data_IF_381467947614
#
_entry.id   IF_381467947614
#
_cell.length_a   1.000
_cell.length_b   1.000
_cell.length_c   1.000
_cell.angle_alpha   90.00
_cell.angle_beta   90.00
_cell.angle_gamma   90.00
#
_symmetry.space_group_name_H-M   'P 1'
#
loop_
_entity.id
_entity.type
_entity.pdbx_description
1 polymer ?
#
# COMPACT_ATOMS: atom_id res chain seq x y z
N UNK A 1 -21.32 29.34 36.80
CA UNK A 1 -22.29 28.04 36.05
C UNK A 1 -21.45 28.61 34.18
N UNK A 2 -20.36 28.72 34.10
CA UNK A 2 -19.55 28.73 33.12
C UNK A 2 -18.29 27.65 32.27
N UNK A 3 -17.93 27.10 33.44
CA UNK A 3 -16.53 26.25 33.30
C UNK A 3 -16.93 25.07 32.66
N UNK A 4 -18.51 24.39 32.92
CA UNK A 4 -18.54 22.98 32.39
C UNK A 4 -18.72 23.24 30.53
N UNK A 5 -19.54 24.21 30.25
CA UNK A 5 -19.72 24.44 28.65
C UNK A 5 -18.05 25.13 27.83
N UNK A 6 -17.01 25.15 28.77
CA UNK A 6 -15.94 25.54 27.70
C UNK A 6 -14.61 24.27 27.67
N UNK A 7 -15.24 23.45 28.35
CA UNK A 7 -14.91 21.59 28.32
C UNK A 7 -15.45 21.23 27.63
N UNK A 8 -16.76 21.00 27.32
CA UNK A 8 -17.32 20.19 26.21
C UNK A 8 -17.20 21.01 24.78
N UNK A 9 -17.22 22.36 24.79
CA UNK A 9 -16.63 22.43 23.12
C UNK A 9 -14.92 22.17 23.26
N UNK A 10 -13.77 22.15 24.31
CA UNK A 10 -12.65 21.68 24.15
C UNK A 10 -13.20 20.14 23.76
N UNK A 11 -13.34 19.41 23.99
CA UNK A 11 -13.79 17.95 23.31
C UNK A 11 -14.58 17.91 22.47
N UNK A 12 -15.12 18.62 21.84
CA UNK A 12 -16.20 19.03 20.49
C UNK A 12 -14.90 19.05 19.48
N UNK A 13 -13.80 19.66 19.41
CA UNK A 13 -12.88 20.33 18.69
C UNK A 13 -11.90 19.32 18.41
N UNK A 14 -11.33 18.35 19.34
CA UNK A 14 -10.65 17.28 19.31
C UNK A 14 -11.09 15.49 18.26
N UNK A 15 -13.05 15.61 18.51
CA UNK A 15 -13.45 14.98 17.84
C UNK A 15 -13.62 15.28 15.64
N UNK A 16 -13.40 16.33 16.03
CA UNK A 16 -13.44 16.91 14.19
C UNK A 16 -12.31 16.29 13.64
N UNK A 17 -11.20 16.37 13.96
CA UNK A 17 -9.42 16.30 13.45
C UNK A 17 -9.80 14.79 13.62
N UNK A 18 -10.75 13.77 13.76
CA UNK A 18 -9.76 12.67 13.43
C UNK A 18 -11.01 11.83 12.21
N UNK A 19 -11.69 13.15 11.66
CA UNK A 19 -12.24 12.08 10.14
C UNK A 19 -11.15 13.28 9.00
N UNK A 20 -10.22 12.78 9.39
CA UNK A 20 -9.01 12.85 7.99
C UNK A 20 -9.53 11.53 7.04
N UNK A 21 -10.20 11.82 6.70
CA UNK A 21 -10.81 10.89 5.60
C UNK A 21 -9.13 10.35 5.04
N UNK A 22 -9.11 9.27 5.22
CA UNK A 22 -7.57 8.68 4.55
C UNK A 22 -7.90 8.79 2.84
N UNK A 23 -7.76 9.72 2.17
CA UNK A 23 -8.48 10.02 0.62
C UNK A 23 -7.66 8.70 -0.37
N UNK A 24 -6.37 8.70 -0.05
CA UNK A 24 -6.17 7.74 -0.90
C UNK A 24 -5.35 6.56 0.41
N UNK A 25 -5.24 5.02 -0.64
CA UNK A 25 -4.23 4.08 0.21
C UNK A 25 -2.82 4.48 0.10
N UNK A 26 -1.89 4.10 0.87
CA UNK A 26 -0.79 4.49 0.76
C UNK A 26 0.10 3.01 0.58
N UNK A 27 1.01 2.96 -0.61
CA UNK A 27 1.83 1.96 -0.74
C UNK A 27 3.24 2.25 -0.39
N UNK A 28 3.94 1.29 0.76
CA UNK A 28 5.37 1.60 0.93
C UNK A 28 6.24 0.75 0.63
N UNK A 29 7.30 0.52 0.03
CA UNK A 29 8.44 -0.33 -0.59
C UNK A 29 9.22 0.14 -0.23
N UNK A 30 9.98 -1.31 -0.06
CA UNK A 30 12.08 -1.39 0.14
C UNK A 30 12.13 -2.34 -0.79
N UNK A 31 13.46 -1.91 -1.67
CA UNK A 31 13.97 -2.76 -2.19
C UNK A 31 15.30 -2.59 -1.79
N UNK A 32 16.18 -3.89 -1.48
CA UNK A 32 17.04 -4.94 -0.42
C UNK A 32 18.02 -4.54 -1.39
N UNK A 33 17.85 -3.60 -2.57
CA UNK A 33 19.35 -3.38 -3.46
C UNK A 33 19.89 -5.11 -4.08
N UNK A 34 18.98 -5.99 -4.02
CA UNK A 34 19.55 -7.30 -4.24
C UNK A 34 18.25 -7.90 -5.21
N UNK A 35 17.84 -8.35 -4.52
CA UNK A 35 16.75 -8.99 -5.56
C UNK A 35 15.08 -9.22 -4.71
N UNK A 36 14.91 -8.63 -3.08
CA UNK A 36 13.96 -8.43 -2.36
C UNK A 36 13.22 -7.17 -2.92
N UNK A 37 11.30 -7.37 -2.93
CA UNK A 37 11.13 -6.04 -2.34
C UNK A 37 9.80 -6.36 -1.33
N UNK A 38 9.96 -5.24 -0.65
CA UNK A 38 9.51 -5.80 0.89
C UNK A 38 7.86 -4.25 0.49
N UNK A 39 7.06 -5.02 0.42
CA UNK A 39 5.90 -4.00 0.70
C UNK A 39 5.15 -3.82 2.00
N UNK A 40 4.54 -2.40 2.09
CA UNK A 40 3.69 -2.64 3.42
C UNK A 40 2.12 -1.45 2.54
N UNK A 41 1.02 -1.76 2.85
CA UNK A 41 0.10 -1.09 2.10
C UNK A 41 -0.75 -1.01 3.58
N UNK A 42 -1.22 -0.05 3.37
CA UNK A 42 -2.62 0.60 4.10
C UNK A 42 -3.89 1.24 3.27
N UNK A 43 -4.60 0.50 3.56
CA UNK A 43 -6.11 0.54 3.07
C UNK A 43 -6.84 2.00 3.11
N UNK A 44 -7.67 2.07 2.24
CA UNK A 44 -8.58 3.45 2.83
C UNK A 44 -9.90 2.40 3.87
N UNK A 45 -10.46 3.03 4.77
CA UNK A 45 -10.89 2.46 5.87
C UNK A 45 -11.95 2.07 5.58
N UNK A 46 -12.35 1.53 4.06
CA UNK A 46 -13.60 0.80 3.80
C UNK A 46 -12.91 -0.79 2.74
N UNK A 47 -11.54 -0.77 2.84
CA UNK A 47 -11.24 -1.98 1.73
C UNK A 47 -10.27 -2.96 3.20
N UNK A 48 -11.33 -3.28 4.24
CA UNK A 48 -10.69 -4.43 5.09
C UNK A 48 -11.53 -6.15 5.14
N UNK A 49 -12.21 -6.16 3.80
CA UNK A 49 -12.78 -7.77 3.98
C UNK A 49 -12.24 -8.44 2.16
N UNK A 50 -11.16 -9.28 2.26
CA UNK A 50 -11.10 -9.60 0.94
C UNK A 50 -9.72 -10.10 0.88
N UNK A 51 -9.29 -10.63 -0.23
CA UNK A 51 -7.92 -11.16 -0.54
C UNK A 51 -7.01 -9.85 -1.43
N UNK A 52 -5.93 -9.49 -0.95
CA UNK A 52 -5.41 -8.75 -1.43
C UNK A 52 -4.11 -9.24 -2.25
N UNK A 53 -3.54 -8.71 -3.25
CA UNK A 53 -2.85 -9.08 -4.19
C UNK A 53 -1.75 -7.87 -4.20
N UNK A 54 -0.10 -7.54 -3.95
CA UNK A 54 0.73 -7.59 -4.73
C UNK A 54 1.35 -8.14 -6.27
N UNK A 55 1.34 -6.84 -7.38
CA UNK A 55 1.93 -7.33 -8.67
C UNK A 55 2.45 -6.64 -8.17
N UNK A 56 4.30 -7.29 -9.05
CA UNK A 56 5.50 -6.51 -9.44
C UNK A 56 5.19 -6.78 -11.09
N UNK A 57 6.09 -5.85 -11.91
CA UNK A 57 6.22 -6.17 -12.98
C UNK A 57 7.25 -5.06 -13.48
N UNK A 58 8.15 -5.50 -14.45
CA UNK A 58 9.17 -4.90 -15.00
C UNK A 58 9.00 -4.52 -16.66
N UNK A 59 9.36 -3.56 -16.77
CA UNK A 59 8.88 -3.19 -18.12
C UNK A 59 9.57 -3.85 -19.47
N UNK A 60 10.43 -4.29 -19.51
CA UNK A 60 11.58 -6.15 -20.31
C UNK A 60 10.37 -7.29 -19.71
N UNK A 61 10.27 -7.74 -20.96
CA UNK A 61 9.81 -9.30 -21.08
C UNK A 61 9.78 -10.45 -20.13
N UNK A 62 9.39 -9.83 -18.76
CA UNK A 62 9.62 -11.41 -17.90
C UNK A 62 8.25 -11.05 -16.99
N UNK A 63 7.43 -12.24 -16.45
CA UNK A 63 5.96 -12.97 -16.10
C UNK A 63 6.22 -11.60 -14.79
N UNK A 64 5.30 -11.47 -14.42
CA UNK A 64 4.94 -10.46 -13.49
C UNK A 64 4.99 -11.57 -12.06
N UNK A 65 5.77 -10.89 -11.21
CA UNK A 65 5.88 -12.01 -9.76
C UNK A 65 4.61 -11.12 -8.71
N UNK A 66 4.13 -12.33 -8.06
CA UNK A 66 3.01 -11.71 -7.16
C UNK A 66 3.10 -12.32 -5.56
N UNK A 67 2.31 -11.51 -4.79
CA UNK A 67 2.14 -12.36 -3.69
C UNK A 67 1.15 -11.47 -2.99
N UNK A 68 0.76 -12.71 -1.69
CA UNK A 68 -1.38 -11.99 -1.49
C UNK A 68 -0.13 -11.05 0.02
N UNK A 69 -1.39 -10.22 0.00
CA UNK A 69 -0.99 -9.31 0.96
C UNK A 69 -1.98 -9.67 2.33
N UNK A 70 -0.93 -10.14 3.25
CA UNK A 70 -1.45 -10.34 4.43
C UNK A 70 -1.68 -9.16 5.84
N UNK A 71 -2.48 -9.14 6.59
CA UNK A 71 -2.84 -8.55 7.30
C UNK A 71 -4.35 -8.08 7.36
N UNK A 72 -4.84 -7.08 8.35
CA UNK A 72 -6.28 -6.97 9.17
C UNK A 72 -6.00 -4.70 8.44
N UNK A 73 -5.38 -4.51 9.38
CA UNK A 73 -5.39 -2.54 9.30
C UNK A 73 -4.27 -2.44 8.87
N UNK A 74 -3.31 -2.84 8.34
CA UNK A 74 -2.00 -2.94 7.42
C UNK A 74 -1.55 -3.86 7.09
N UNK A 75 -1.10 -4.01 5.58
CA UNK A 75 -0.80 -5.26 5.21
C UNK A 75 0.73 -5.50 4.32
N UNK A 76 1.24 -6.22 4.29
CA UNK A 76 2.33 -6.32 3.85
C UNK A 76 2.57 -7.62 2.89
N UNK A 77 3.49 -7.70 2.14
CA UNK A 77 4.06 -8.99 1.26
C UNK A 77 5.50 -8.58 1.17
N UNK A 78 6.22 -9.87 0.90
CA UNK A 78 7.55 -9.98 0.51
C UNK A 78 7.72 -10.66 -1.16
N UNK A 79 8.27 -10.19 -1.95
CA UNK A 79 8.45 -10.79 -2.93
C UNK A 79 9.64 -10.77 -3.33
N UNK A 80 10.08 -11.80 -4.26
CA UNK A 80 11.57 -12.32 -4.54
C UNK A 80 11.85 -12.15 -6.18
N UNK A 81 12.86 -11.34 -6.82
CA UNK A 81 12.66 -10.54 -8.28
C UNK A 81 14.35 -11.24 -8.93
N UNK A 82 15.15 -12.63 -8.00
CA UNK A 82 16.05 -12.89 -8.20
C UNK A 82 16.24 -12.95 -9.67
N UNK A 83 15.28 -13.64 -10.62
CA UNK A 83 14.96 -13.20 -12.11
C UNK A 83 15.56 -12.46 -12.79
N UNK A 84 15.09 -11.15 -12.41
CA UNK A 84 14.88 -10.10 -13.02
C UNK A 84 16.37 -9.27 -13.18
N UNK A 85 17.26 -9.83 -12.78
CA UNK A 85 18.56 -8.65 -12.66
C UNK A 85 18.60 -7.49 -13.11
N UNK A 86 17.70 -6.59 -11.85
CA UNK A 86 17.57 -5.30 -11.91
C UNK A 86 18.89 -4.63 -11.80
N UNK A 87 18.58 -3.57 -12.71
CA UNK A 87 19.82 -2.46 -13.51
C UNK A 87 19.33 -1.03 -12.55
N UNK A 88 20.34 0.15 -12.37
CA UNK A 88 19.77 1.54 -11.64
C UNK A 88 18.75 2.15 -13.08
N UNK A 89 18.58 1.52 -14.01
CA UNK A 89 17.69 2.29 -14.95
C UNK A 89 16.10 1.71 -14.70
N UNK A 90 15.97 0.41 -14.39
CA UNK A 90 14.80 -0.08 -14.48
C UNK A 90 13.88 0.67 -13.27
N UNK A 91 12.32 0.68 -13.97
CA UNK A 91 11.34 1.08 -13.07
C UNK A 91 10.69 -0.05 -12.71
N UNK A 92 10.20 -0.92 -11.33
CA UNK A 92 9.14 -1.78 -11.20
C UNK A 92 8.08 -0.84 -10.77
N UNK A 93 6.57 -1.50 -11.49
CA UNK A 93 5.80 -1.20 -11.45
C UNK A 93 4.82 -2.06 -10.37
N UNK A 94 4.62 -1.42 -9.65
CA UNK A 94 3.75 -2.00 -8.13
C UNK A 94 2.23 -1.92 -8.30
N UNK A 95 1.29 -2.72 -8.46
CA UNK A 95 -0.41 -2.82 -8.29
C UNK A 95 -0.97 -3.66 -7.60
N UNK A 96 -1.47 -2.91 -6.28
CA UNK A 96 -2.32 -3.82 -5.32
C UNK A 96 -3.40 -4.06 -6.06
N UNK A 97 -4.25 -5.15 -6.10
CA UNK A 97 -5.67 -5.50 -6.66
C UNK A 97 -6.39 -6.27 -5.59
N UNK A 98 -7.56 -5.83 -5.40
CA UNK A 98 -8.55 -7.20 -4.39
C UNK A 98 -9.47 -8.07 -5.70
N UNK A 99 -9.55 -8.85 -5.16
CA UNK A 99 -10.21 -10.07 -5.81
C UNK A 99 -11.96 -10.02 -5.25
N UNK A 100 -12.89 -9.74 -6.40
CA UNK A 100 -14.41 -9.64 -5.67
C UNK A 100 -14.57 -10.67 -5.57
N UNK A 101 -14.49 -11.98 -6.01
CA UNK A 101 -15.10 -13.28 -6.32
C UNK A 101 -15.11 -13.65 -7.51
N UNK A 102 -14.88 -12.79 -8.68
CA UNK A 102 -15.27 -12.82 -9.82
C UNK A 102 -13.73 -12.56 -10.54
N UNK A 103 -12.97 -11.38 -10.12
CA UNK A 103 -12.08 -10.77 -11.12
C UNK A 103 -11.14 -10.34 -10.23
N UNK A 104 -9.86 -9.84 -10.72
CA UNK A 104 -9.29 -8.62 -9.99
C UNK A 104 -9.16 -7.35 -10.24
N UNK A 105 -9.42 -6.85 -8.99
CA UNK A 105 -9.63 -5.31 -9.42
C UNK A 105 -8.70 -4.21 -8.76
N UNK A 106 -7.75 -3.77 -9.92
CA UNK A 106 -7.19 -2.75 -8.94
C UNK A 106 -7.62 -1.56 -7.92
N UNK A 107 -6.52 -1.35 -7.14
CA UNK A 107 -7.11 -0.63 -5.57
C UNK A 107 -5.89 0.52 -5.68
N UNK A 108 -4.87 0.04 -5.97
CA UNK A 108 -3.34 1.09 -5.97
C UNK A 108 -2.67 0.82 -6.95
N UNK A 109 -1.79 1.44 -7.78
CA UNK A 109 -0.85 1.53 -8.28
C UNK A 109 0.61 2.27 -8.26
N UNK A 110 1.64 2.14 -8.07
CA UNK A 110 2.54 3.35 -8.51
C UNK A 110 3.97 2.54 -8.88
N UNK A 111 4.65 3.40 -9.29
CA UNK A 111 6.41 2.93 -10.03
C UNK A 111 7.72 3.30 -8.86
N UNK A 112 8.05 2.53 -8.81
CA UNK A 112 9.44 2.78 -8.03
C UNK A 112 10.78 2.49 -8.81
N UNK A 113 11.62 3.83 -8.75
CA UNK A 113 13.25 3.04 -9.08
C UNK A 113 14.11 2.43 -8.27
N UNK A 114 14.11 1.13 -8.24
CA UNK A 114 14.64 0.28 -7.11
C UNK A 114 16.37 1.25 -6.49
N UNK A 115 16.77 1.60 -7.31
CA UNK A 115 18.00 2.46 -6.96
C UNK A 115 18.09 3.64 -7.00
N UNK A 116 17.17 4.63 -6.88
CA UNK A 116 16.94 5.69 -6.26
C UNK A 116 16.59 5.99 -4.49
N UNK A 117 17.78 6.80 -4.08
CA UNK A 117 17.78 7.09 -2.73
C UNK A 117 17.07 8.50 -2.21
#
# INVERSE_FOLDING_TARGET
METGLLILLYIISFFQASEAKQKSSNLDCLYDSFETIICTWIPVKNAMKGQYQLTASVEYEKPPKTCQMNGTSIRSCKLILEDYSLTVTDTILLVVSYYTGEKWTEVHNQRIEPFKI
#
